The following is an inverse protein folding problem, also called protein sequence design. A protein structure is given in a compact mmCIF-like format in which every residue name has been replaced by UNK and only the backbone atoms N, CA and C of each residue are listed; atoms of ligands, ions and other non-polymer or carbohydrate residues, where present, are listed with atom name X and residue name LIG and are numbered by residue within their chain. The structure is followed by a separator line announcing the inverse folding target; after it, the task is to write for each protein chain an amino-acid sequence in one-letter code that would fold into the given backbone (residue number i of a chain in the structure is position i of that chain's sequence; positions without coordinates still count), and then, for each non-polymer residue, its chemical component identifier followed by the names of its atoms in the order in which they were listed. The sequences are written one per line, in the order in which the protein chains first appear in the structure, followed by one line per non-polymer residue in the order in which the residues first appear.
data_IF_595735848078
#
_entry.id   IF_595735848078
#
_cell.length_a   1.000
_cell.length_b   1.000
_cell.length_c   1.000
_cell.angle_alpha   90.00
_cell.angle_beta   90.00
_cell.angle_gamma   90.00
#
_symmetry.space_group_name_H-M   'P 1'
#
loop_
_entity.id
_entity.type
_entity.pdbx_description
1 polymer ?
#
# COMPACT_ATOMS: atom_id res chain seq x y z
N UNK A 1 0.36 -6.29 9.14
CA UNK A 1 -0.78 -5.69 7.98
C UNK A 1 -1.84 -5.05 8.00
N UNK A 2 -2.65 -5.29 8.86
CA UNK A 2 -3.85 -4.03 9.37
C UNK A 2 -3.68 -3.09 10.26
N UNK A 3 -2.68 -2.69 10.88
CA UNK A 3 -2.02 -1.36 11.22
C UNK A 3 -1.90 -0.44 10.02
N UNK A 4 -0.99 -0.73 8.75
CA UNK A 4 -1.11 0.08 7.80
C UNK A 4 -2.29 0.51 6.86
N UNK A 5 -3.01 -0.99 6.68
CA UNK A 5 -4.49 -0.61 6.06
C UNK A 5 -5.51 0.74 6.93
N UNK A 6 -5.30 0.64 8.20
CA UNK A 6 -5.84 1.15 9.00
C UNK A 6 -5.31 2.56 8.99
N UNK A 7 -3.99 3.05 9.18
CA UNK A 7 -3.55 4.35 9.07
C UNK A 7 -3.37 5.09 7.48
N UNK A 8 -3.26 4.20 6.67
CA UNK A 8 -3.90 4.38 5.15
C UNK A 8 -5.00 5.41 4.94
N UNK A 9 -6.36 4.17 6.09
CA UNK A 9 -7.51 4.54 5.83
C UNK A 9 -8.04 6.13 6.94
N UNK A 10 -7.26 5.97 8.06
CA UNK A 10 -7.41 7.10 8.85
C UNK A 10 -6.49 8.60 8.06
N UNK A 11 -6.15 8.32 7.02
CA UNK A 11 -5.25 9.51 6.70
C UNK A 11 -5.82 10.01 5.31
N UNK A 12 -6.84 9.00 4.42
CA UNK A 12 -7.61 9.05 3.50
C UNK A 12 -8.84 9.92 4.09
N UNK A 13 -9.40 9.63 5.09
CA UNK A 13 -10.42 10.85 5.95
C UNK A 13 -10.24 11.84 6.49
N UNK A 14 -9.09 12.18 6.63
CA UNK A 14 -8.17 13.21 6.86
C UNK A 14 -8.27 14.25 6.08
N UNK A 15 -7.22 13.60 5.00
CA UNK A 15 -7.13 14.20 3.66
C UNK A 15 -8.91 14.57 2.46
N UNK A 16 -9.82 13.41 3.02
CA UNK A 16 -11.12 14.01 1.83
C UNK A 16 -11.82 14.49 2.99
N UNK A 17 -11.74 14.84 4.09
CA UNK A 17 -12.67 16.14 5.14
C UNK A 17 -11.82 17.96 4.26
N UNK A 18 -10.58 17.53 4.61
CA UNK A 18 -9.78 18.84 4.32
C UNK A 18 -10.06 19.32 2.85
N UNK A 19 -9.83 18.30 1.71
CA UNK A 19 -10.01 18.31 0.48
C UNK A 19 -11.08 18.99 -0.06
N UNK A 20 -12.59 18.12 0.83
CA UNK A 20 -13.62 18.77 0.29
C UNK A 20 -14.13 20.26 1.65
N UNK A 21 -13.75 20.90 2.15
CA UNK A 21 -13.48 22.16 2.40
C UNK A 21 -12.71 22.67 1.63
N UNK A 22 -11.78 22.78 1.28
CA UNK A 22 -10.99 23.43 -0.05
C UNK A 22 -11.46 23.49 -1.05
N UNK A 23 -12.07 22.17 -1.73
CA UNK A 23 -12.50 22.16 -3.24
C UNK A 23 -13.71 21.99 -3.31
N UNK A 24 -14.48 21.78 -2.31
CA UNK A 24 -16.50 21.74 -2.83
C UNK A 24 -16.66 22.71 -3.94
N UNK A 25 -17.28 22.17 -4.59
CA UNK A 25 -17.90 23.08 -5.32
C UNK A 25 -17.14 23.42 -6.44
N UNK A 26 -15.83 23.48 -7.03
CA UNK A 26 -14.32 23.76 -7.66
C UNK A 26 -14.84 23.45 -8.84
N UNK A 27 -14.83 22.26 -8.73
CA UNK A 27 -15.15 20.89 -10.05
C UNK A 27 -16.21 20.19 -10.24
N UNK A 28 -17.16 20.48 -11.21
CA UNK A 28 -18.67 19.92 -11.36
C UNK A 28 -18.90 18.82 -12.49
N UNK A 29 -19.26 17.77 -12.28
CA UNK A 29 -19.40 17.04 -13.50
C UNK A 29 -20.93 17.33 -14.34
N UNK A 30 -20.62 17.58 -15.50
CA UNK A 30 -21.86 18.09 -16.70
C UNK A 30 -22.37 17.30 -17.57
N UNK A 31 -23.76 16.70 -17.79
CA UNK A 31 -23.72 15.50 -19.11
C UNK A 31 -23.50 16.50 -20.07
N UNK A 32 -22.63 15.50 -21.21
CA UNK A 32 -22.59 16.20 -22.61
C UNK A 32 -23.31 17.40 -23.02
N UNK A 33 -25.20 16.95 -22.86
CA UNK A 33 -26.10 17.79 -23.56
C UNK A 33 -26.99 18.92 -22.90
N UNK A 34 -25.43 19.20 -21.67
CA UNK A 34 -25.76 20.71 -20.29
C UNK A 34 -25.91 22.03 -21.32
N UNK A 35 -26.46 22.47 -21.43
CA UNK A 35 -26.55 24.30 -22.03
C UNK A 35 -25.75 25.47 -20.94
N UNK A 36 -24.70 24.48 -19.50
CA UNK A 36 -24.64 25.15 -18.85
C UNK A 36 -23.32 25.77 -18.91
N UNK A 37 -23.15 27.26 -19.53
CA UNK A 37 -21.77 27.78 -19.66
C UNK A 37 -20.84 27.22 -18.40
N UNK A 38 -19.74 26.98 -19.60
CA UNK A 38 -18.12 25.88 -18.95
C UNK A 38 -18.74 24.43 -18.68
N UNK A 39 -19.20 23.93 -19.37
CA UNK A 39 -19.88 22.40 -18.98
C UNK A 39 -18.84 21.67 -19.41
N UNK A 40 -17.79 22.15 -20.73
CA UNK A 40 -16.62 21.70 -20.92
C UNK A 40 -15.55 21.78 -20.44
N UNK A 41 -15.81 22.79 -19.00
CA UNK A 41 -14.62 23.20 -18.34
C UNK A 41 -14.64 22.68 -17.25
N UNK A 42 -15.43 21.79 -17.15
CA UNK A 42 -15.86 21.00 -15.51
C UNK A 42 -16.15 22.21 -14.47
N UNK A 43 -17.06 23.34 -15.07
CA UNK A 43 -17.98 24.32 -14.45
C UNK A 43 -17.18 25.56 -14.01
N UNK A 44 -15.60 25.24 -14.77
CA UNK A 44 -14.90 26.19 -14.39
C UNK A 44 -14.01 26.92 -15.32
N UNK A 45 -13.99 28.07 -15.41
CA UNK A 45 -13.53 29.02 -16.56
C UNK A 45 -11.27 28.47 -16.56
N UNK A 46 -11.14 28.80 -15.26
CA UNK A 46 -9.74 28.63 -15.15
C UNK A 46 -9.21 26.87 -16.07
N UNK A 47 -9.95 26.06 -15.87
CA UNK A 47 -10.22 25.15 -16.44
C UNK A 47 -9.80 25.01 -18.11
N UNK A 48 -10.02 26.03 -19.06
CA UNK A 48 -10.13 26.15 -20.38
C UNK A 48 -8.48 25.79 -20.63
N UNK A 49 -8.84 24.56 -21.81
CA UNK A 49 -7.74 24.25 -22.72
C UNK A 49 -6.57 23.27 -21.52
N UNK A 50 -7.41 22.82 -20.39
CA UNK A 50 -6.28 22.30 -19.70
C UNK A 50 -6.47 20.54 -19.93
N UNK A 51 -5.61 19.88 -19.71
CA UNK A 51 -5.31 18.16 -19.82
C UNK A 51 -6.45 17.72 -19.41
N UNK A 52 -6.88 18.51 -17.75
CA UNK A 52 -7.89 17.70 -17.26
C UNK A 52 -9.63 17.86 -17.96
N UNK A 53 -9.85 18.92 -18.63
CA UNK A 53 -10.99 19.12 -19.34
C UNK A 53 -11.28 18.66 -20.37
N UNK A 54 -9.95 18.16 -21.07
CA UNK A 54 -9.87 17.10 -22.51
C UNK A 54 -9.84 16.04 -22.23
N UNK A 55 -9.13 15.68 -21.06
CA UNK A 55 -9.61 14.35 -20.42
C UNK A 55 -10.39 13.76 -19.74
N UNK A 56 -11.84 14.49 -19.74
CA UNK A 56 -12.91 14.16 -19.00
C UNK A 56 -12.86 13.73 -17.85
N UNK A 57 -12.01 13.96 -16.93
CA UNK A 57 -11.79 14.12 -15.45
C UNK A 57 -12.39 14.78 -14.84
N UNK A 58 -13.69 15.41 -14.93
CA UNK A 58 -14.31 16.39 -14.37
C UNK A 58 -15.26 15.12 -13.11
N UNK A 59 -15.30 13.84 -13.12
CA UNK A 59 -15.72 13.31 -12.36
C UNK A 59 -15.14 12.85 -10.92
N UNK A 60 -13.79 13.95 -11.18
CA UNK A 60 -12.94 13.70 -10.06
C UNK A 60 -12.93 14.87 -9.44
N UNK A 61 -14.10 14.98 -8.49
CA UNK A 61 -14.29 15.99 -7.30
C UNK A 61 -14.49 15.86 -5.96
N UNK A 62 -14.24 17.05 -5.25
CA UNK A 62 -14.07 17.00 -4.06
C UNK A 62 -15.72 17.35 -3.28
N UNK A 63 -16.49 17.03 -4.17
CA UNK A 63 -17.67 17.50 -3.67
C UNK A 63 -18.94 16.65 -3.07
N UNK A 64 -18.40 15.00 -2.28
CA UNK A 64 -18.78 14.63 -1.46
C UNK A 64 -18.12 13.42 -0.86
N UNK A 65 -17.89 13.12 -0.21
CA UNK A 65 -16.76 12.34 0.70
C UNK A 65 -16.41 10.89 -0.11
N UNK A 66 -17.43 9.98 -0.78
CA UNK A 66 -17.24 8.92 -1.57
C UNK A 66 -16.29 9.17 -2.80
N UNK A 67 -16.51 10.68 -3.62
CA UNK A 67 -15.79 11.36 -4.71
C UNK A 67 -14.28 11.23 -4.16
N UNK A 68 -14.10 12.90 -3.28
CA UNK A 68 -13.32 12.86 -2.61
C UNK A 68 -12.14 11.63 -2.18
N UNK A 69 -12.65 10.40 -1.80
CA UNK A 69 -12.03 9.29 -1.50
C UNK A 69 -11.23 8.50 -2.74
N UNK A 70 -12.47 8.19 -4.03
CA UNK A 70 -11.97 7.67 -4.99
C UNK A 70 -10.79 8.57 -5.40
N UNK A 71 -10.77 10.20 -5.98
CA UNK A 71 -9.83 10.90 -6.11
C UNK A 71 -8.60 10.38 -5.47
N UNK A 72 -8.48 10.58 -4.34
CA UNK A 72 -7.29 10.61 -3.19
C UNK A 72 -6.93 8.75 -3.63
N UNK A 73 -7.54 7.53 -3.58
CA UNK A 73 -7.33 6.22 -4.44
C UNK A 73 -6.35 6.55 -5.62
N UNK A 74 -6.85 7.11 -6.52
CA UNK A 74 -6.49 7.64 -7.80
C UNK A 74 -5.41 8.22 -7.87
N UNK A 75 -5.22 9.14 -6.94
CA UNK A 75 -3.79 9.95 -6.37
C UNK A 75 -2.98 8.86 -6.18
N UNK A 76 -3.24 7.82 -5.62
CA UNK A 76 -2.10 7.50 -4.96
C UNK A 76 -1.37 6.29 -5.86
N UNK A 77 -2.04 5.96 -6.91
CA UNK A 77 -1.87 4.81 -7.87
C UNK A 77 -1.18 5.42 -9.03
N UNK A 78 -1.64 6.88 -9.28
CA UNK A 78 -1.40 7.24 -10.49
C UNK A 78 -0.81 8.24 -10.65
N UNK A 79 0.36 8.80 -10.93
CA UNK A 79 0.89 10.15 -10.91
C UNK A 79 0.95 11.27 -11.88
N UNK A 80 -0.55 11.90 -12.16
CA UNK A 80 -0.44 12.51 -13.00
C UNK A 80 -0.95 14.09 -12.47
N UNK A 81 -0.90 14.63 -11.13
CA UNK A 81 -1.24 15.51 -10.50
C UNK A 81 -0.03 16.73 -11.08
N UNK A 82 1.24 16.45 -11.67
CA UNK A 82 1.77 17.71 -11.68
C UNK A 82 1.45 18.21 -12.73
N UNK A 83 0.96 18.35 -13.70
CA UNK A 83 0.48 19.09 -14.46
C UNK A 83 -1.07 19.34 -14.99
N UNK A 84 -2.08 19.19 -13.31
CA UNK A 84 -3.29 19.11 -13.43
C UNK A 84 -3.19 20.65 -12.84
N UNK A 85 -2.61 21.10 -11.62
CA UNK A 85 -2.99 22.23 -10.88
C UNK A 85 -2.57 23.02 -10.76
N UNK A 86 -3.49 24.38 -10.02
CA UNK A 86 -2.89 25.34 -9.73
C UNK A 86 -2.16 25.92 -8.73
N UNK A 87 -1.20 26.80 -8.77
CA UNK A 87 -0.18 27.07 -7.35
C UNK A 87 -0.29 26.40 -5.93
N UNK A 88 -1.78 27.26 -5.58
CA UNK A 88 -2.52 27.01 -4.32
C UNK A 88 -2.56 25.30 -3.94
N UNK A 89 -3.19 24.62 -4.94
CA UNK A 89 -3.52 23.24 -4.57
C UNK A 89 -2.47 22.20 -4.59
N UNK A 90 -1.76 22.90 -5.48
CA UNK A 90 -0.47 21.82 -5.43
C UNK A 90 0.23 21.63 -4.00
N UNK A 91 0.32 22.55 -3.61
CA UNK A 91 0.87 22.03 -1.77
C UNK A 91 -0.01 20.91 -0.91
N UNK A 92 -1.42 21.31 -1.17
CA UNK A 92 -2.17 19.91 -0.57
C UNK A 92 -2.23 18.62 -1.30
N UNK A 93 -1.65 18.06 -2.58
CA UNK A 93 -1.58 17.52 -3.11
C UNK A 93 -0.08 16.30 -3.12
N UNK A 94 0.46 17.64 -3.14
CA UNK A 94 2.28 17.03 -2.95
C UNK A 94 1.97 16.62 -1.27
N UNK A 95 1.96 17.28 -0.12
CA UNK A 95 1.70 17.14 1.07
C UNK A 95 1.07 15.56 0.81
N UNK A 96 -0.29 15.48 0.29
CA UNK A 96 -0.74 13.79 0.44
C UNK A 96 0.30 12.91 -0.14
N UNK A 97 1.02 12.95 -1.05
CA UNK A 97 1.51 12.43 -1.99
C UNK A 97 2.96 11.85 -0.79
N UNK A 98 3.61 12.79 -0.68
CA UNK A 98 4.83 12.78 0.92
C UNK A 98 4.33 12.27 2.00
N UNK A 99 3.33 12.29 2.26
CA UNK A 99 2.61 11.05 3.10
C UNK A 99 2.66 10.09 2.86
N UNK A 100 1.96 9.89 1.47
CA UNK A 100 1.50 8.09 1.21
C UNK A 100 2.76 7.65 0.80
N UNK A 101 4.05 8.16 0.34
CA UNK A 101 5.19 7.84 0.08
C UNK A 101 5.64 6.92 0.87
N UNK A 102 5.50 8.31 2.19
CA UNK A 102 6.28 7.70 3.80
C UNK A 102 5.60 6.52 4.00
N UNK A 103 4.12 6.22 4.47
CA UNK A 103 3.42 4.96 4.91
C UNK A 103 4.21 3.98 3.26
N UNK A 104 3.29 4.06 2.32
CA UNK A 104 3.93 2.89 1.21
C UNK A 104 5.29 2.36 1.34
N UNK A 105 6.43 3.34 1.54
CA UNK A 105 7.72 2.77 1.66
C UNK A 105 8.39 1.99 3.17
N UNK A 106 7.46 2.58 3.91
CA UNK A 106 7.61 1.92 5.54
C UNK A 106 7.18 0.65 5.27
N UNK A 107 5.93 0.53 4.72
CA UNK A 107 4.96 -1.01 4.91
C UNK A 107 5.70 -1.95 3.89
N UNK A 108 6.53 -1.10 3.21
CA UNK A 108 7.10 -1.83 1.98
C UNK A 108 8.62 -2.70 2.54
N UNK A 109 9.62 -1.75 3.24
CA UNK A 109 10.20 -2.29 3.90
C UNK A 109 10.17 -3.02 4.98
N UNK A 110 8.80 -3.37 6.06
CA UNK A 110 8.49 -4.17 6.79
C UNK A 110 8.01 -5.19 6.77
N UNK A 111 7.23 -5.41 4.86
CA UNK A 111 6.89 -6.73 4.24
C UNK A 111 8.43 -7.04 4.11
N UNK A 112 9.46 -6.35 3.29
CA UNK A 112 10.83 -7.02 2.71
C UNK A 112 11.32 -7.40 3.94
N UNK A 113 11.42 -7.18 5.58
CA UNK A 113 11.99 -7.73 6.64
C UNK A 113 10.69 -9.00 6.95
N UNK A 114 9.92 -9.02 7.14
CA UNK A 114 9.07 -10.38 7.34
C UNK A 114 9.26 -11.51 6.23
N UNK A 115 9.22 -11.10 5.44
CA UNK A 115 9.17 -11.83 3.93
C UNK A 115 10.82 -12.82 4.24
N UNK A 116 11.72 -11.92 4.58
CA UNK A 116 13.55 -12.47 4.46
C UNK A 116 13.11 -13.23 6.00
N UNK A 117 12.20 -13.15 6.88
CA UNK A 117 12.37 -13.93 8.66
C UNK A 117 11.61 -15.24 7.93
N UNK A 118 10.53 -15.32 7.33
CA UNK A 118 10.01 -16.34 7.06
C UNK A 118 10.74 -17.12 5.79
N UNK A 119 11.59 -16.43 5.19
CA UNK A 119 12.90 -17.46 4.53
C UNK A 119 13.73 -17.77 5.31
N UNK A 120 14.01 -17.32 6.05
CA UNK A 120 15.23 -17.94 7.06
C UNK A 120 14.90 -18.93 7.87
N UNK A 121 13.44 -18.69 8.22
CA UNK A 121 13.08 -19.76 9.37
C UNK A 121 12.61 -21.37 8.53
N UNK A 122 12.48 -21.06 7.47
CA UNK A 122 11.44 -22.01 6.63
C UNK A 122 13.47 -22.92 6.37
N UNK A 123 13.84 -22.17 6.32
CA UNK A 123 15.62 -23.07 5.77
C UNK A 123 16.03 -23.10 7.11
N UNK A 124 16.36 -23.08 8.23
CA UNK A 124 16.83 -23.52 9.51
C UNK A 124 15.91 -24.57 9.69
N UNK A 125 14.71 -24.59 9.75
CA UNK A 125 13.79 -26.10 10.01
C UNK A 125 13.92 -27.01 9.85
N UNK A 126 14.15 -26.99 7.96
CA UNK A 126 14.70 -28.32 7.35
C UNK A 126 15.98 -28.89 7.96
N UNK A 127 16.84 -27.70 7.99
CA UNK A 127 18.70 -28.29 8.58
C UNK A 127 18.23 -28.64 10.27
N UNK A 128 17.24 -28.38 10.85
CA UNK A 128 16.77 -28.75 12.11
C UNK A 128 16.52 -29.96 12.03
N UNK A 129 15.64 -30.39 11.41
CA UNK A 129 14.76 -31.69 11.42
C UNK A 129 15.89 -32.46 10.66
N UNK A 130 16.96 -32.08 9.47
CA UNK A 130 18.14 -33.59 9.24
C UNK A 130 18.87 -33.59 9.84
N UNK A 131 19.01 -32.30 11.21
CA UNK A 131 20.42 -32.80 12.62
C UNK A 131 19.85 -33.14 13.75
N UNK A 132 18.32 -33.23 13.79
CA UNK A 132 18.19 -34.29 14.66
C UNK A 132 17.22 -35.43 14.11
N UNK A 133 17.34 -35.65 13.13
CA UNK A 133 17.36 -37.27 12.43
C UNK A 133 18.62 -38.00 12.30
N UNK A 134 20.01 -36.88 12.24
CA UNK A 134 21.11 -37.64 12.41
C UNK A 134 21.67 -37.71 13.65
N UNK A 135 21.14 -37.38 14.55
CA UNK A 135 21.55 -37.21 16.00
C UNK A 135 21.04 -38.29 16.33
N UNK A 136 19.25 -38.71 16.11
CA UNK A 136 18.69 -40.13 16.59
C UNK A 136 19.13 -41.22 16.09
N UNK A 137 20.14 -41.25 14.76
CA UNK A 137 20.34 -42.07 14.31
C UNK A 137 21.82 -42.76 15.22
N UNK A 138 22.98 -41.56 15.63
CA UNK A 138 24.02 -41.66 16.26
C UNK A 138 23.90 -42.37 17.54
N UNK A 139 22.38 -41.68 18.39
CA UNK A 139 22.28 -42.22 19.74
C UNK A 139 21.94 -43.78 19.22
N UNK A 140 21.22 -44.10 18.88
CA UNK A 140 20.63 -45.32 18.58
C UNK A 140 22.03 -46.58 18.38
N UNK A 141 22.43 -46.14 17.23
CA UNK A 141 24.09 -47.01 16.83
C UNK A 141 25.10 -46.85 18.25
N UNK A 142 25.01 -46.03 19.00
CA UNK A 142 25.81 -46.16 20.18
C UNK A 142 25.16 -47.06 21.55
N UNK A 143 23.63 -46.64 21.74
CA UNK A 143 23.12 -47.65 22.50
C UNK A 143 23.35 -49.61 22.06
N UNK A 144 23.18 -49.73 20.81
CA UNK A 144 23.51 -50.81 19.70
C UNK A 144 24.70 -51.43 20.38
N UNK A 145 25.95 -50.24 20.13
CA UNK A 145 27.28 -50.55 20.55
C UNK A 145 27.51 -51.36 22.48
N UNK A 146 26.84 -50.28 23.12
CA UNK A 146 26.87 -50.51 24.57
C UNK A 146 26.14 -51.80 24.68
N UNK A 147 25.11 -52.06 24.37
CA UNK A 147 24.36 -53.73 24.37
C UNK A 147 25.66 -54.70 24.07
N UNK A 148 26.28 -54.46 22.65
CA UNK A 148 26.98 -55.63 22.10
C UNK A 148 27.77 -55.94 22.96
N UNK A 149 28.48 -54.78 23.48
CA UNK A 149 29.88 -55.01 24.23
C UNK A 149 29.43 -55.24 25.53
N UNK A 150 28.62 -55.00 26.18
CA UNK A 150 28.15 -55.63 27.45
C UNK A 150 27.67 -56.82 27.37
N UNK A 151 27.21 -57.41 26.39
CA UNK A 151 27.30 -58.94 26.66
C UNK A 151 28.23 -59.10 25.87
N UNK A 152 29.44 -58.84 25.57
CA UNK A 152 30.88 -59.60 25.76
C UNK A 152 31.59 -59.82 26.92
N UNK A 153 30.87 -58.94 27.72
CA UNK A 153 31.50 -59.23 29.42
C UNK A 153 31.11 -60.71 29.88
N UNK A 154 30.49 -61.47 29.31
CA UNK A 154 30.47 -62.73 30.40
C UNK A 154 31.09 -63.56 29.94
N UNK A 155 32.57 -63.57 30.60
CA UNK A 155 33.13 -65.04 31.14
C UNK A 155 33.58 -64.59 32.91
#
# INVERSE_FOLDING_TARGET
MLTFGGLTLVVYCVFAIIGMELFHGKIQYFPANSNTPHALECGNPALKDSLFARGKYCKNNFNNFASSFIVLMELTVVNQWHDILSQPAKLYFIAFHIVMVIIIVNAAFILLIVSFRIFVSFILEAFFVEYSLEKSEVETAMEQKIQELGMGVQE
#
